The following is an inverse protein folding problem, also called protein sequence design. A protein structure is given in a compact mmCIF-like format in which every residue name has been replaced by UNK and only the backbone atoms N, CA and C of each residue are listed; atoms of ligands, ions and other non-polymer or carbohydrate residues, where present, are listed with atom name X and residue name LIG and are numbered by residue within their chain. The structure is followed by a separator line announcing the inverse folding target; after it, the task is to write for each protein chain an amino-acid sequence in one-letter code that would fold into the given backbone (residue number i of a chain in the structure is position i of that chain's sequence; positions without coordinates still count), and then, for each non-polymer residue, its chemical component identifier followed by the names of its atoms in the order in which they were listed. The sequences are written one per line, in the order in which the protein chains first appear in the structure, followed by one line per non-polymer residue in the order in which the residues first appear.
data_IF_328236380845
#
_entry.id   IF_328236380845
#
_cell.length_a   1.000
_cell.length_b   1.000
_cell.length_c   1.000
_cell.angle_alpha   90.00
_cell.angle_beta   90.00
_cell.angle_gamma   90.00
#
_symmetry.space_group_name_H-M   'P 1'
#
loop_
_entity.id
_entity.type
_entity.pdbx_description
1 polymer ?
#
# COMPACT_ATOMS: atom_id res chain seq x y z
N UNK A 1 -56.60 -14.47 57.36
CA UNK A 1 -54.83 -15.04 56.68
C UNK A 1 -54.89 -14.52 55.28
N UNK A 2 -55.50 -13.48 54.26
CA UNK A 2 -55.41 -13.79 52.59
C UNK A 2 -55.21 -12.22 52.34
N UNK A 3 -54.50 -11.53 52.78
CA UNK A 3 -53.62 -9.84 51.94
C UNK A 3 -52.40 -10.25 51.85
N UNK A 4 -51.98 -10.97 52.50
CA UNK A 4 -49.90 -10.89 52.57
C UNK A 4 -49.71 -11.85 50.92
N UNK A 5 -50.37 -13.12 50.87
CA UNK A 5 -50.28 -13.76 49.27
C UNK A 5 -50.59 -12.80 48.31
N UNK A 6 -51.31 -12.15 47.81
CA UNK A 6 -51.67 -11.33 46.94
C UNK A 6 -50.93 -10.48 46.64
N UNK A 7 -50.26 -9.81 47.81
CA UNK A 7 -49.15 -8.71 47.20
C UNK A 7 -48.23 -9.20 47.24
N UNK A 8 -47.77 -9.99 47.37
CA UNK A 8 -46.15 -11.17 47.05
C UNK A 8 -46.37 -11.34 45.15
N UNK A 9 -47.13 -11.99 45.37
CA UNK A 9 -47.43 -12.57 43.51
C UNK A 9 -47.73 -11.28 42.97
N UNK A 10 -48.10 -10.35 43.13
CA UNK A 10 -48.13 -9.00 42.09
C UNK A 10 -46.93 -8.62 42.04
N UNK A 11 -45.73 -8.27 42.84
CA UNK A 11 -44.40 -8.12 43.34
C UNK A 11 -43.19 -8.85 42.60
N UNK A 12 -43.56 -10.33 42.38
CA UNK A 12 -42.93 -11.25 41.61
C UNK A 12 -43.25 -10.84 40.03
N UNK A 13 -44.27 -10.73 39.64
CA UNK A 13 -45.23 -10.69 38.39
C UNK A 13 -44.75 -9.06 37.57
N UNK A 14 -44.58 -8.00 38.91
CA UNK A 14 -43.68 -6.70 38.16
C UNK A 14 -42.29 -6.72 37.88
N UNK A 15 -41.66 -7.73 38.90
CA UNK A 15 -39.99 -8.22 39.03
C UNK A 15 -39.82 -8.91 37.58
N UNK A 16 -40.73 -9.69 37.23
CA UNK A 16 -40.58 -10.41 35.74
C UNK A 16 -40.77 -9.93 34.78
N UNK A 17 -41.55 -8.62 34.17
CA UNK A 17 -41.34 -7.83 33.55
C UNK A 17 -40.35 -6.80 33.65
N UNK A 18 -39.99 -6.26 34.79
CA UNK A 18 -38.84 -5.67 34.55
C UNK A 18 -37.82 -5.76 34.11
N UNK A 19 -37.10 -7.08 34.48
CA UNK A 19 -36.22 -8.62 33.44
C UNK A 19 -36.22 -8.49 32.47
N UNK A 20 -37.66 -8.71 31.68
CA UNK A 20 -37.34 -9.05 30.33
C UNK A 20 -37.32 -7.72 30.10
N UNK A 21 -37.93 -6.43 30.33
CA UNK A 21 -37.83 -5.22 29.40
C UNK A 21 -35.91 -4.88 29.54
N UNK A 22 -35.18 -5.18 30.63
CA UNK A 22 -34.15 -4.97 30.71
C UNK A 22 -33.39 -5.60 29.74
N UNK A 23 -33.91 -6.98 29.61
CA UNK A 23 -32.98 -7.84 28.29
C UNK A 23 -32.90 -7.66 26.90
N UNK A 24 -34.82 -7.15 26.47
CA UNK A 24 -34.73 -6.72 25.76
C UNK A 24 -34.56 -5.44 25.06
N UNK A 25 -34.22 -4.67 25.70
CA UNK A 25 -33.25 -3.28 25.74
C UNK A 25 -31.42 -3.72 25.80
N UNK A 26 -31.09 -4.73 26.51
CA UNK A 26 -29.48 -5.34 26.00
C UNK A 26 -29.65 -5.51 24.32
N UNK A 27 -30.50 -6.15 24.35
CA UNK A 27 -30.66 -7.46 22.73
C UNK A 27 -30.62 -5.54 21.67
N UNK A 28 -31.25 -5.03 22.06
CA UNK A 28 -31.85 -3.65 20.86
C UNK A 28 -30.45 -2.98 20.77
N UNK A 29 -30.09 -2.29 22.18
CA UNK A 29 -28.27 -1.85 21.80
C UNK A 29 -27.38 -2.92 21.54
N UNK A 30 -27.16 -3.88 21.84
CA UNK A 30 -26.73 -4.88 20.58
C UNK A 30 -26.50 -5.29 19.38
N UNK A 31 -27.84 -4.87 19.08
CA UNK A 31 -28.07 -4.84 17.43
C UNK A 31 -28.10 -3.14 16.83
N UNK A 32 -27.98 -2.31 17.66
CA UNK A 32 -27.98 -0.71 17.15
C UNK A 32 -26.14 -0.94 17.41
N UNK A 33 -25.27 -1.74 18.20
CA UNK A 33 -23.88 -0.96 17.97
C UNK A 33 -23.53 -2.39 16.41
N UNK A 34 -23.46 -3.19 16.45
CA UNK A 34 -23.36 -3.77 15.58
C UNK A 34 -23.81 -3.64 14.66
N UNK A 35 -24.95 -2.52 14.10
CA UNK A 35 -24.83 -2.17 12.86
C UNK A 35 -24.58 -0.58 12.65
N UNK A 36 -23.76 0.10 13.69
CA UNK A 36 -22.94 1.07 13.55
C UNK A 36 -21.68 0.66 13.38
N UNK A 37 -21.19 -0.40 13.91
CA UNK A 37 -19.99 -1.50 13.47
C UNK A 37 -19.62 -1.85 12.33
N UNK A 38 -20.84 -2.28 11.22
CA UNK A 38 -20.73 -2.65 10.16
C UNK A 38 -21.01 -1.63 9.00
N UNK A 39 -21.59 -0.37 9.78
CA UNK A 39 -21.75 1.11 8.69
C UNK A 39 -20.02 1.75 8.87
N UNK A 40 -19.12 1.87 10.23
CA UNK A 40 -17.99 2.35 10.09
C UNK A 40 -17.50 1.46 9.34
N UNK A 41 -17.15 0.19 9.27
CA UNK A 41 -16.13 -0.82 8.47
C UNK A 41 -16.33 -0.74 7.21
N UNK A 42 -17.51 -0.40 6.70
CA UNK A 42 -18.00 -0.39 5.38
C UNK A 42 -17.58 0.77 4.61
N UNK A 43 -17.80 2.13 5.79
CA UNK A 43 -16.86 3.94 5.42
C UNK A 43 -15.97 3.91 5.29
N UNK A 44 -14.81 3.30 6.37
CA UNK A 44 -13.18 3.08 6.44
C UNK A 44 -13.41 2.08 5.21
N UNK A 45 -13.21 1.52 4.46
CA UNK A 45 -13.19 0.57 3.57
C UNK A 45 -13.24 1.63 2.16
N UNK A 46 -14.92 2.85 2.71
CA UNK A 46 -14.65 3.18 1.22
C UNK A 46 -14.08 4.61 0.49
N UNK A 47 -13.24 5.12 1.84
CA UNK A 47 -12.55 6.37 2.21
C UNK A 47 -11.01 5.64 1.88
N UNK A 48 -11.13 4.44 1.96
CA UNK A 48 -9.59 3.71 1.88
C UNK A 48 -9.39 3.82 0.01
N UNK A 49 -10.86 3.39 0.15
CA UNK A 49 -10.72 2.97 -1.93
C UNK A 49 -10.43 4.16 -2.39
N UNK A 50 -11.35 5.43 -1.98
CA UNK A 50 -11.33 6.83 -2.76
C UNK A 50 -9.84 7.42 -2.81
N UNK A 51 -9.45 7.29 -1.34
CA UNK A 51 -8.08 8.33 -1.11
C UNK A 51 -6.67 7.47 -1.96
N UNK A 52 -6.95 6.20 -2.22
CA UNK A 52 -5.83 5.39 -3.24
C UNK A 52 -6.37 5.60 -4.18
N UNK A 53 -5.28 6.00 -4.93
CA UNK A 53 -5.04 6.37 -6.80
C UNK A 53 -4.38 4.48 -6.83
N UNK A 54 -5.54 3.82 -7.45
CA UNK A 54 -5.47 2.87 -7.86
C UNK A 54 -4.62 2.75 -9.21
N UNK A 55 -3.35 2.28 -8.86
CA UNK A 55 -2.44 2.03 -9.93
C UNK A 55 -2.94 0.85 -10.77
N UNK A 56 -3.84 0.69 -11.48
CA UNK A 56 -4.11 -1.43 -11.86
C UNK A 56 -2.79 -1.25 -13.06
N UNK A 57 -2.03 -2.21 -12.97
CA UNK A 57 -1.61 -2.77 -13.81
C UNK A 57 0.01 -1.63 -14.33
N UNK A 58 0.25 -1.41 -12.83
CA UNK A 58 1.39 -0.31 -12.91
C UNK A 58 2.81 -0.89 -12.27
N UNK A 59 3.74 -0.09 -12.14
CA UNK A 59 4.59 0.07 -11.77
C UNK A 59 4.90 1.21 -11.23
N UNK A 60 5.05 1.12 -9.81
CA UNK A 60 4.86 2.83 -8.93
C UNK A 60 6.33 2.16 -8.50
N UNK A 61 6.61 4.19 -8.05
CA UNK A 61 7.61 4.77 -7.37
C UNK A 61 7.94 5.60 -6.75
N UNK A 62 8.71 5.64 -5.89
CA UNK A 62 8.86 6.80 -4.53
C UNK A 62 10.39 6.94 -4.22
N UNK A 63 9.93 8.52 -3.47
CA UNK A 63 11.84 8.44 -3.30
C UNK A 63 12.39 8.26 -1.84
N UNK A 64 13.28 7.76 -1.95
CA UNK A 64 14.04 7.29 -1.00
C UNK A 64 14.92 8.32 -0.45
N UNK A 65 14.35 8.30 1.13
CA UNK A 65 15.09 9.33 1.71
C UNK A 65 16.79 9.50 1.21
N UNK A 66 17.17 10.41 1.66
CA UNK A 66 19.12 10.63 1.10
C UNK A 66 19.45 10.16 0.22
N UNK A 67 19.00 8.83 -0.38
CA UNK A 67 19.77 8.11 -1.92
C UNK A 67 18.86 9.45 -2.72
N UNK A 68 17.87 9.47 -2.73
CA UNK A 68 17.06 10.41 -4.22
C UNK A 68 17.52 11.44 -4.03
N UNK A 69 17.81 12.43 -2.94
CA UNK A 69 18.53 13.71 -2.72
C UNK A 69 20.00 13.57 -3.61
N UNK A 70 20.55 12.17 -3.91
CA UNK A 70 21.99 12.44 -4.56
C UNK A 70 22.00 11.88 -6.14
N UNK A 71 20.97 10.83 -6.38
CA UNK A 71 20.72 10.81 -7.54
C UNK A 71 19.10 10.34 -7.53
N UNK A 72 18.55 11.58 -8.44
CA UNK A 72 16.71 11.56 -8.64
C UNK A 72 16.33 10.19 -9.55
N UNK A 73 17.60 9.12 -9.97
CA UNK A 73 17.30 8.60 -10.89
C UNK A 73 16.98 6.80 -9.82
N UNK A 74 17.48 6.92 -8.32
CA UNK A 74 17.54 5.93 -7.62
C UNK A 74 15.85 5.85 -6.44
N UNK A 75 15.40 5.42 -6.34
CA UNK A 75 14.16 5.26 -5.49
C UNK A 75 13.94 3.78 -5.06
N UNK A 76 12.46 3.76 -4.57
CA UNK A 76 11.84 2.46 -4.45
C UNK A 76 10.89 2.23 -5.25
N UNK A 77 10.89 1.25 -5.51
CA UNK A 77 9.90 0.57 -6.49
C UNK A 77 8.59 -0.36 -6.06
N UNK A 78 7.81 -0.51 -7.10
CA UNK A 78 6.92 -1.66 -6.28
C UNK A 78 5.85 -2.05 -7.59
N UNK A 79 5.19 -2.82 -7.85
CA UNK A 79 4.30 -3.31 -8.87
C UNK A 79 2.99 -3.33 -8.31
N UNK A 80 2.19 -3.11 -8.85
CA UNK A 80 0.57 -2.93 -8.40
C UNK A 80 -0.48 -4.02 -9.35
N UNK A 81 -1.23 -4.59 -8.98
CA UNK A 81 -2.03 -5.80 -9.75
C UNK A 81 -3.17 -5.03 -10.55
N UNK A 82 -3.70 -5.76 -10.96
CA UNK A 82 -4.90 -5.33 -11.71
C UNK A 82 -6.10 -4.41 -11.09
N UNK A 83 -6.48 -4.90 -10.05
CA UNK A 83 -6.99 -3.89 -8.85
C UNK A 83 -6.51 -2.48 -8.56
N UNK A 84 -5.17 -2.35 -8.50
CA UNK A 84 -4.11 -1.68 -7.98
C UNK A 84 -3.85 -1.59 -7.01
N UNK A 85 -3.81 -2.62 -6.07
CA UNK A 85 -3.08 -3.04 -4.94
C UNK A 85 -1.19 -2.87 -5.06
N UNK A 86 -0.72 -1.83 -4.58
CA UNK A 86 0.74 -2.12 -4.52
C UNK A 86 1.13 -3.35 -3.45
N UNK A 87 2.68 -4.08 -4.23
CA UNK A 87 2.93 -5.24 -3.88
C UNK A 87 4.69 -4.16 -4.13
N UNK A 88 5.46 -4.47 -2.58
CA UNK A 88 6.99 -4.02 -2.75
C UNK A 88 7.37 -4.65 -1.92
N UNK A 89 8.81 -5.11 -2.33
CA UNK A 89 10.35 -5.52 -1.39
C UNK A 89 10.26 -4.70 -0.80
N UNK A 90 9.59 -4.34 0.95
CA UNK A 90 10.14 -3.56 1.68
C UNK A 90 11.06 -3.80 2.71
N UNK A 91 11.39 -4.96 3.03
CA UNK A 91 12.37 -5.75 3.91
C UNK A 91 12.45 -7.20 3.67
N UNK A 92 13.83 -8.02 4.05
CA UNK A 92 13.93 -9.03 4.07
C UNK A 92 12.96 -10.04 4.50
N UNK A 93 12.10 -11.43 3.83
CA UNK A 93 11.00 -11.66 3.59
C UNK A 93 9.73 -10.97 3.70
N UNK A 94 9.51 -9.49 3.81
CA UNK A 94 8.87 -9.17 3.82
C UNK A 94 8.65 -8.42 2.46
N UNK A 95 6.91 -8.81 1.96
CA UNK A 95 6.27 -7.99 1.04
C UNK A 95 5.13 -7.09 1.19
N UNK A 96 5.55 -5.56 1.16
CA UNK A 96 4.17 -4.69 1.50
C UNK A 96 3.28 -4.86 0.86
N UNK A 97 1.74 -4.26 1.11
CA UNK A 97 0.78 -4.58 0.34
C UNK A 97 0.19 -2.91 0.50
N UNK A 98 -0.35 -2.41 -0.57
CA UNK A 98 -1.09 -1.17 -0.49
C UNK A 98 -0.55 0.18 -0.63
N UNK A 99 0.48 0.15 0.09
CA UNK A 99 1.12 1.48 0.05
C UNK A 99 2.64 1.03 0.00
N UNK A 100 3.80 1.87 -0.71
CA UNK A 100 4.88 1.78 -0.76
C UNK A 100 5.44 1.99 0.62
N UNK A 101 6.53 1.20 0.70
CA UNK A 101 7.37 1.42 2.52
C UNK A 101 7.85 2.94 2.62
N UNK A 102 8.04 3.75 1.35
CA UNK A 102 8.62 5.32 1.60
C UNK A 102 7.85 6.21 1.45
N UNK A 103 6.42 5.72 1.57
CA UNK A 103 5.31 7.32 1.29
C UNK A 103 4.51 6.39 -0.02
N UNK A 104 3.53 7.79 -0.34
CA UNK A 104 2.85 7.74 -1.81
C UNK A 104 3.52 7.45 -2.83
N UNK A 105 3.16 6.76 -4.19
CA UNK A 105 3.95 6.75 -5.55
C UNK A 105 3.80 8.09 -5.76
N UNK A 106 4.99 8.23 -6.30
CA UNK A 106 5.21 9.85 -6.91
C UNK A 106 5.22 9.50 -8.32
N UNK A 107 6.17 8.67 -9.33
CA UNK A 107 6.19 8.15 -10.65
C UNK A 107 5.50 7.07 -10.25
N UNK A 108 4.64 6.76 -11.68
CA UNK A 108 4.36 5.61 -11.93
C UNK A 108 4.58 4.90 -13.69
N UNK A 109 4.68 3.80 -13.79
CA UNK A 109 4.56 3.42 -15.47
C UNK A 109 3.33 2.47 -15.09
N UNK A 110 2.45 3.02 -16.12
CA UNK A 110 1.62 1.89 -16.70
C UNK A 110 1.61 0.81 -17.35
N UNK A 111 1.72 -0.07 -17.52
CA UNK A 111 2.29 -1.57 -18.72
C UNK A 111 1.06 -1.50 -19.27
N UNK A 112 1.27 -2.33 -20.46
CA UNK A 112 0.69 -2.37 -21.49
C UNK A 112 0.19 -3.81 -21.74
N UNK A 113 -0.85 -3.95 -21.61
CA UNK A 113 -1.70 -5.48 -21.63
C UNK A 113 -1.16 -6.21 -22.71
N UNK A 114 -0.98 -5.55 -24.16
CA UNK A 114 -0.74 -6.04 -25.10
C UNK A 114 0.40 -6.44 -25.59
N UNK A 115 1.82 -6.18 -24.61
CA UNK A 115 3.17 -6.71 -24.59
C UNK A 115 3.40 -7.82 -23.31
N UNK A 116 1.94 -8.41 -22.56
CA UNK A 116 2.28 -9.61 -21.65
C UNK A 116 1.91 -10.97 -22.90
N UNK A 117 2.84 -12.22 -22.83
CA UNK A 117 2.35 -13.24 -23.48
C UNK A 117 1.27 -13.86 -22.02
N UNK A 118 1.48 -13.75 -20.97
CA UNK A 118 0.95 -14.17 -19.91
C UNK A 118 -0.32 -13.66 -19.69
N UNK A 119 -1.52 -14.25 -20.07
CA UNK A 119 -3.10 -13.99 -19.72
C UNK A 119 -3.28 -13.80 -18.31
N UNK A 120 -2.29 -13.89 -17.44
CA UNK A 120 -2.54 -13.83 -15.58
C UNK A 120 -1.44 -12.98 -15.21
N UNK A 121 -1.64 -11.49 -15.21
CA UNK A 121 -0.78 -10.32 -14.80
C UNK A 121 -0.36 -10.22 -13.05
N UNK A 122 -1.90 -10.73 -12.46
CA UNK A 122 -2.07 -11.18 -11.19
C UNK A 122 -1.35 -12.06 -10.81
N UNK A 123 -1.34 -13.54 -11.29
CA UNK A 123 -0.41 -14.82 -11.31
C UNK A 123 1.66 -13.99 -11.38
N UNK A 124 1.63 -13.83 -12.65
CA UNK A 124 3.04 -13.36 -12.38
C UNK A 124 3.48 -12.13 -11.39
N UNK A 125 2.71 -11.56 -11.10
CA UNK A 125 3.15 -10.51 -9.72
C UNK A 125 2.95 -11.84 -8.41
N UNK A 126 1.98 -12.35 -8.36
CA UNK A 126 2.02 -13.06 -6.96
C UNK A 126 3.06 -14.21 -7.05
N UNK A 127 3.50 -14.62 -8.07
CA UNK A 127 4.88 -15.70 -8.25
C UNK A 127 5.79 -14.39 -7.92
N UNK A 128 6.06 -13.93 -7.90
CA UNK A 128 6.92 -12.73 -7.81
C UNK A 128 6.90 -12.80 -5.97
N UNK A 129 5.73 -11.84 -5.87
CA UNK A 129 5.67 -11.65 -4.08
C UNK A 129 6.50 -13.23 -3.62
N UNK A 130 5.81 -13.97 -3.86
CA UNK A 130 5.79 -15.62 -3.17
C UNK A 130 7.62 -15.98 -3.27
N UNK A 131 7.81 -15.44 -4.49
CA UNK A 131 9.45 -15.83 -4.25
C UNK A 131 10.45 -15.39 -3.66
N UNK A 132 9.79 -13.87 -3.55
CA UNK A 132 10.79 -12.64 -2.86
C UNK A 132 10.77 -12.47 -1.20
N UNK A 133 9.45 -13.19 -0.62
CA UNK A 133 8.99 -13.42 0.75
C UNK A 133 10.07 -14.61 1.75
N UNK A 134 10.60 -15.15 0.60
CA UNK A 134 11.71 -16.40 0.44
C UNK A 134 13.10 -15.87 0.98
N UNK A 135 13.55 -14.50 0.74
CA UNK A 135 14.47 -13.78 0.15
C UNK A 135 15.13 -12.77 1.36
N UNK A 136 16.28 -12.88 1.33
CA UNK A 136 17.15 -11.94 2.23
C UNK A 136 16.92 -10.17 1.34
N UNK A 137 17.27 -9.08 1.67
CA UNK A 137 17.00 -8.00 1.43
C UNK A 137 18.33 -7.42 1.28
N UNK A 138 19.29 -7.07 -0.13
CA UNK A 138 20.02 -6.60 -0.16
C UNK A 138 20.14 -5.34 -0.78
N UNK A 139 20.44 -4.53 0.04
CA UNK A 139 20.43 -2.83 -0.68
C UNK A 139 20.73 -2.68 -2.05
N UNK A 140 21.45 -3.49 -2.87
CA UNK A 140 22.34 -2.97 -3.88
C UNK A 140 21.87 -4.24 -5.28
N UNK A 141 21.66 -5.27 -4.30
CA UNK A 141 22.03 -6.82 -5.32
C UNK A 141 20.61 -7.54 -5.63
N UNK A 142 19.64 -7.20 -4.48
CA UNK A 142 18.34 -8.24 -4.21
C UNK A 142 17.19 -7.32 -3.38
N UNK A 143 16.55 -6.16 -4.24
CA UNK A 143 16.24 -5.08 -3.47
C UNK A 143 14.38 -4.96 -4.44
N UNK A 144 14.07 -4.51 -4.11
CA UNK A 144 12.36 -3.84 -5.03
C UNK A 144 12.62 -3.74 -6.54
N UNK A 145 13.51 -3.28 -7.04
CA UNK A 145 13.76 -3.19 -8.28
C UNK A 145 14.05 -4.66 -9.09
N UNK A 146 14.51 -5.76 -8.25
CA UNK A 146 14.70 -6.62 -8.65
C UNK A 146 13.37 -7.59 -8.18
N UNK A 147 12.69 -7.38 -7.62
CA UNK A 147 11.49 -7.89 -7.22
C UNK A 147 10.10 -8.00 -8.60
N UNK A 148 10.35 -6.31 -8.69
CA UNK A 148 9.23 -6.10 -10.27
C UNK A 148 9.97 -6.60 -11.61
N UNK A 149 11.23 -6.38 -11.38
CA UNK A 149 11.83 -7.12 -12.83
C UNK A 149 11.68 -8.49 -12.88
N UNK A 150 11.87 -9.32 -11.74
CA UNK A 150 10.81 -10.82 -11.63
C UNK A 150 9.00 -11.36 -12.44
N UNK A 151 8.54 -10.22 -11.50
CA UNK A 151 6.79 -9.81 -12.19
C UNK A 151 6.94 -9.81 -14.30
N UNK A 152 8.05 -8.86 -14.68
CA UNK A 152 8.10 -8.67 -15.57
C UNK A 152 8.43 -10.05 -16.32
N UNK A 153 9.51 -10.60 -16.16
CA UNK A 153 10.18 -11.88 -16.42
C UNK A 153 8.88 -12.94 -16.52
N UNK A 154 8.30 -12.86 -15.49
CA UNK A 154 7.16 -14.26 -15.11
C UNK A 154 6.37 -13.68 -16.25
N UNK A 155 5.51 -12.73 -16.34
CA UNK A 155 4.54 -12.22 -17.87
C UNK A 155 5.34 -11.75 -18.48
N UNK A 156 6.87 -12.41 -19.00
CA UNK A 156 7.82 -12.00 -20.44
C UNK A 156 7.01 -10.51 -20.84
N UNK A 157 6.90 -9.69 -20.63
CA UNK A 157 6.83 -7.94 -20.18
C UNK A 157 7.58 -8.12 -21.87
N UNK A 158 6.68 -7.63 -23.00
CA UNK A 158 7.78 -7.22 -23.91
C UNK A 158 8.46 -7.99 -24.60
N UNK A 159 7.66 -9.35 -24.97
CA UNK A 159 8.64 -10.29 -25.57
C UNK A 159 10.13 -10.86 -24.18
N UNK A 160 10.36 -10.38 -23.06
CA UNK A 160 11.26 -10.58 -22.49
C UNK A 160 11.49 -10.78 -21.70
N UNK A 161 12.60 -11.87 -20.90
CA UNK A 161 12.43 -12.94 -19.71
C UNK A 161 13.53 -11.97 -19.03
N UNK A 162 14.48 -11.10 -19.71
CA UNK A 162 16.07 -10.93 -18.75
C UNK A 162 15.60 -9.02 -18.17
N UNK A 163 14.54 -8.71 -17.77
CA UNK A 163 14.35 -7.74 -16.72
C UNK A 163 15.46 -7.71 -15.65
N UNK A 164 16.21 -6.99 -15.66
CA UNK A 164 17.23 -6.91 -14.11
C UNK A 164 16.53 -5.42 -13.36
N UNK A 165 17.20 -5.50 -12.61
CA UNK A 165 17.25 -4.40 -11.29
C UNK A 165 18.04 -3.24 -12.09
N UNK A 166 18.56 -3.04 -13.49
CA UNK A 166 19.14 -1.88 -13.65
C UNK A 166 18.09 -1.66 -14.91
N UNK A 167 17.42 -2.76 -15.53
CA UNK A 167 16.56 -2.44 -16.92
C UNK A 167 15.06 -1.26 -15.61
N UNK A 168 14.63 -1.79 -14.86
CA UNK A 168 13.40 -1.55 -14.22
C UNK A 168 13.89 -0.24 -13.62
N UNK A 169 15.11 -0.07 -13.05
CA UNK A 169 15.73 1.53 -12.52
C UNK A 169 15.30 2.65 -13.82
N UNK A 170 15.72 2.25 -14.98
CA UNK A 170 16.15 2.99 -16.04
C UNK A 170 14.23 3.56 -16.89
N UNK A 171 13.54 2.18 -16.88
CA UNK A 171 12.63 2.23 -17.31
C UNK A 171 11.35 3.44 -16.58
N UNK A 172 11.16 2.94 -14.88
CA UNK A 172 11.02 3.81 -14.14
C UNK A 172 11.32 5.40 -14.43
N UNK A 173 12.89 5.53 -14.78
CA UNK A 173 13.09 6.72 -14.55
C UNK A 173 12.75 7.70 -16.31
N UNK A 174 13.17 6.86 -17.17
CA UNK A 174 12.93 7.46 -18.58
C UNK A 174 11.58 7.52 -18.81
N UNK A 175 10.27 6.59 -18.51
CA UNK A 175 9.17 6.36 -19.02
C UNK A 175 7.99 6.62 -17.66
N UNK A 176 8.43 6.30 -16.79
CA UNK A 176 7.52 7.05 -15.51
C UNK A 176 7.08 8.29 -15.59
N UNK A 177 6.06 8.50 -15.50
CA UNK A 177 4.91 9.69 -15.70
C UNK A 177 4.78 9.99 -13.82
N UNK A 178 5.19 11.65 -13.38
CA UNK A 178 5.17 12.17 -12.26
C UNK A 178 3.34 11.62 -11.95
N UNK A 179 2.95 11.67 -10.69
CA UNK A 179 1.41 11.47 -10.29
C UNK A 179 0.44 12.95 -10.32
N UNK A 180 1.60 13.75 -9.85
CA UNK A 180 1.51 15.39 -9.80
C UNK A 180 2.89 16.55 -9.83
N UNK A 181 2.87 17.67 -10.32
CA UNK A 181 3.41 18.74 -9.78
C UNK A 181 4.15 18.36 -8.54
N UNK A 182 3.58 18.81 -7.69
CA UNK A 182 4.33 18.32 -6.11
C UNK A 182 5.02 17.42 -6.05
N UNK A 183 5.22 16.11 -6.60
CA UNK A 183 5.75 15.18 -6.89
C UNK A 183 6.97 15.39 -7.39
N UNK A 184 7.03 16.47 -8.71
CA UNK A 184 8.11 16.66 -9.42
C UNK A 184 8.98 17.14 -8.35
N UNK A 185 8.50 18.15 -7.26
CA UNK A 185 9.38 19.25 -6.90
C UNK A 185 9.70 18.56 -5.52
N UNK A 186 9.01 17.54 -5.04
CA UNK A 186 9.38 16.55 -3.87
C UNK A 186 11.30 15.74 -4.32
N UNK A 187 11.16 15.57 -5.76
CA UNK A 187 11.96 15.18 -6.14
C UNK A 187 13.49 15.70 -6.41
N UNK A 188 13.36 16.78 -6.84
CA UNK A 188 14.05 17.05 -7.78
C UNK A 188 14.55 18.78 -6.72
N UNK A 189 13.49 18.99 -5.97
CA UNK A 189 14.10 20.75 -4.60
C UNK A 189 15.43 19.93 -3.84
N UNK A 190 15.22 18.48 -3.23
CA UNK A 190 15.91 17.89 -2.25
C UNK A 190 17.46 17.69 -2.79
N UNK A 191 17.81 17.56 -4.22
CA UNK A 191 18.43 16.83 -5.43
C UNK A 191 19.20 18.43 -5.55
N UNK A 192 18.56 19.35 -6.09
CA UNK A 192 19.60 20.66 -7.06
C UNK A 192 20.06 21.52 -4.97
N UNK A 193 19.45 21.29 -4.24
CA UNK A 193 19.81 21.59 -2.71
C UNK A 193 21.37 21.06 -2.44
N UNK A 194 20.98 19.45 -2.68
CA UNK A 194 22.17 18.93 -2.44
C UNK A 194 23.22 19.29 -3.29
N UNK A 195 23.11 19.60 -4.67
CA UNK A 195 24.02 20.22 -5.74
C UNK A 195 24.38 21.38 -5.44
N UNK A 196 24.34 22.60 -4.91
CA UNK A 196 24.25 23.57 -4.07
C UNK A 196 25.15 23.42 -3.12
N UNK A 197 24.80 22.50 -1.96
CA UNK A 197 25.65 22.25 -0.88
C UNK A 197 26.95 22.00 -1.03
N UNK A 198 27.09 21.11 -2.62
CA UNK A 198 28.22 20.90 -2.73
C UNK A 198 29.26 21.57 -3.40
N UNK A 199 28.54 22.07 -4.25
CA UNK A 199 29.32 23.23 -5.04
C UNK A 199 29.78 24.18 -4.02
N UNK A 200 29.33 25.28 -2.77
CA UNK A 200 29.99 25.77 -2.12
C UNK A 200 31.25 25.15 -0.95
N UNK A 201 31.06 24.10 -1.11
CA UNK A 201 31.93 23.19 0.03
C UNK A 201 33.17 23.30 -0.71
N UNK A 202 33.14 22.66 -2.52
CA UNK A 202 33.81 22.30 -3.17
C UNK A 202 34.61 24.22 -3.53
N UNK A 203 33.82 24.97 -3.70
CA UNK A 203 34.21 27.03 -3.51
C UNK A 203 35.05 26.78 -2.30
N UNK A 204 34.68 26.52 -1.24
CA UNK A 204 35.60 26.95 -0.19
C UNK A 204 36.73 26.14 0.26
N UNK A 205 36.82 24.74 -0.28
CA UNK A 205 37.88 23.96 -0.61
C UNK A 205 39.12 24.96 -1.36
N UNK A 206 38.27 25.21 -2.78
CA UNK A 206 39.16 25.35 -3.78
C UNK A 206 40.35 26.90 -3.36
N UNK A 207 38.98 27.70 -2.88
CA UNK A 207 39.95 28.96 -2.34
C UNK A 207 41.12 28.60 -1.07
#
# INVERSE_FOLDING_TARGET
MNNNQYINKNQQESKYQYQQNEHNNDISLQYQQNNQQQISIQQNNFDDIEQNKLYPHSIVWTALPCITCMCPCIGHTGIADQEGIIYDFAGPYYIGKGNLAFGQPLKYVKLDKNKMDSQNYDNSVMEANQSYVKQVHNLCFNNCHSHVARALNNMKYNNKSDWTMVSVCMFVFFCGKFVDFKSVLKVYIPFFIFLILIGLIIYFIAR
#
